data_IF_219299940050
#
_entry.id   IF_219299940050
#
_cell.length_a   1.000
_cell.length_b   1.000
_cell.length_c   1.000
_cell.angle_alpha   90.00
_cell.angle_beta   90.00
_cell.angle_gamma   90.00
#
_symmetry.space_group_name_H-M   'P 1'
#
loop_
_entity.id
_entity.type
_entity.pdbx_description
1 polymer ?
#
# COMPACT_ATOMS: atom_id res chain seq x y z
N UNK A 1 24.38 -7.95 3.23
CA UNK A 1 23.92 -6.81 4.06
C UNK A 1 24.99 -6.02 4.48
N UNK A 2 24.65 -4.32 4.28
CA UNK A 2 25.60 -3.43 4.79
C UNK A 2 25.59 -3.45 5.81
N UNK A 3 26.53 -3.04 6.85
CA UNK A 3 26.61 -2.98 8.49
C UNK A 3 26.18 -1.93 8.99
N UNK A 4 25.37 -0.96 8.10
CA UNK A 4 24.57 -0.05 8.73
C UNK A 4 23.33 -0.39 9.47
N UNK A 5 22.65 -1.49 8.62
CA UNK A 5 21.07 -1.41 9.22
C UNK A 5 21.53 -1.92 10.46
N UNK A 6 22.67 -2.94 10.80
CA UNK A 6 22.45 -3.30 12.04
C UNK A 6 22.46 -2.29 13.56
N UNK A 7 22.48 -1.03 13.11
CA UNK A 7 22.43 0.32 14.09
C UNK A 7 21.07 0.90 14.12
N UNK A 8 20.31 0.82 13.22
CA UNK A 8 19.21 1.73 12.75
C UNK A 8 18.16 0.46 13.67
N UNK A 9 18.05 -0.76 13.54
CA UNK A 9 17.50 -1.45 14.16
C UNK A 9 17.44 -1.59 15.38
N UNK A 10 18.60 -1.22 16.23
CA UNK A 10 18.66 -1.45 17.73
C UNK A 10 18.24 -0.01 18.25
N UNK A 11 18.85 0.99 17.06
CA UNK A 11 17.93 2.58 18.13
C UNK A 11 16.00 2.59 18.26
N UNK A 12 15.29 1.91 17.27
CA UNK A 12 14.20 1.54 17.48
C UNK A 12 13.26 0.42 18.70
N UNK A 13 14.27 -0.18 18.57
CA UNK A 13 13.92 -1.34 19.89
C UNK A 13 14.52 -0.46 21.59
N UNK A 14 15.23 0.83 21.33
CA UNK A 14 15.57 1.43 22.78
C UNK A 14 14.68 2.40 23.22
N UNK A 15 13.29 3.11 22.26
CA UNK A 15 12.31 3.59 22.46
C UNK A 15 11.18 3.95 22.72
N UNK A 16 10.73 2.07 22.35
CA UNK A 16 9.29 1.71 22.62
C UNK A 16 9.72 0.54 24.44
N UNK A 17 10.41 0.78 25.29
CA UNK A 17 10.68 0.35 26.54
C UNK A 17 10.70 1.25 27.59
N UNK A 18 10.32 2.59 27.41
CA UNK A 18 9.92 3.58 28.50
C UNK A 18 8.38 4.17 28.51
N UNK A 19 7.66 3.84 28.10
CA UNK A 19 6.33 3.76 28.27
C UNK A 19 5.14 3.39 29.24
N UNK A 20 5.62 3.00 31.01
CA UNK A 20 5.08 2.43 31.40
C UNK A 20 6.35 2.95 32.61
N UNK A 21 5.72 3.82 33.46
CA UNK A 21 6.62 4.56 34.71
C UNK A 21 7.19 5.82 34.54
N UNK A 22 6.26 7.15 35.13
CA UNK A 22 6.10 7.96 35.97
C UNK A 22 5.16 9.01 35.73
N UNK A 23 3.80 9.02 36.71
CA UNK A 23 3.07 9.89 37.00
C UNK A 23 4.00 10.58 37.67
N UNK A 24 3.74 12.22 37.70
CA UNK A 24 3.90 13.48 38.13
C UNK A 24 5.40 13.76 38.82
N UNK A 25 6.00 14.63 37.95
CA UNK A 25 6.42 16.22 38.25
C UNK A 25 7.05 16.85 36.79
N UNK A 26 6.99 17.78 36.33
CA UNK A 26 7.57 18.57 36.03
C UNK A 26 6.90 19.38 34.90
N UNK A 27 6.35 20.51 35.59
CA UNK A 27 5.25 21.88 34.42
C UNK A 27 7.17 22.58 33.98
N UNK A 28 7.79 22.60 33.14
CA UNK A 28 7.98 23.34 32.72
C UNK A 28 8.27 24.33 31.03
N UNK A 29 7.64 25.10 30.54
CA UNK A 29 6.88 26.05 29.19
C UNK A 29 8.25 25.38 28.52
N UNK A 30 8.08 25.64 27.42
CA UNK A 30 8.89 25.47 25.58
C UNK A 30 7.66 25.34 24.72
N UNK A 31 7.16 26.32 24.19
CA UNK A 31 6.78 26.61 23.17
C UNK A 31 6.10 25.51 22.16
N UNK A 32 4.77 24.70 22.53
CA UNK A 32 3.99 24.33 21.08
C UNK A 32 3.70 25.53 20.17
N UNK A 33 4.64 25.05 18.93
CA UNK A 33 4.25 25.72 17.83
C UNK A 33 3.12 24.81 17.69
N UNK A 34 1.69 25.31 17.12
CA UNK A 34 0.86 24.33 16.46
C UNK A 34 1.95 23.37 15.19
N UNK A 35 0.95 21.81 15.47
CA UNK A 35 1.67 21.30 14.48
C UNK A 35 0.51 21.50 13.49
N UNK A 36 0.58 22.13 12.88
CA UNK A 36 -0.11 22.38 11.65
C UNK A 36 0.08 20.77 10.74
N UNK A 37 -1.57 19.96 11.05
CA UNK A 37 -0.97 18.66 10.21
C UNK A 37 -1.62 18.84 8.67
N UNK A 38 -0.78 18.45 8.19
CA UNK A 38 -0.03 18.82 6.83
C UNK A 38 -0.84 17.54 6.29
N UNK A 39 -1.79 17.57 5.75
CA UNK A 39 -2.31 16.52 5.17
C UNK A 39 -1.58 15.58 4.16
N UNK A 40 -1.16 14.81 4.33
CA UNK A 40 -0.37 13.59 3.46
C UNK A 40 -0.83 13.22 1.81
N UNK A 41 0.06 14.13 1.44
CA UNK A 41 -0.28 13.52 -0.13
C UNK A 41 0.38 13.25 -0.91
N UNK A 42 1.57 11.83 -0.28
CA UNK A 42 2.60 11.10 -1.17
C UNK A 42 2.34 9.80 -1.40
N UNK A 43 0.87 9.51 -2.65
CA UNK A 43 0.67 8.63 -2.55
C UNK A 43 -1.23 8.51 -3.89
N UNK A 44 -1.22 7.83 -4.06
CA UNK A 44 -2.38 7.31 -5.09
C UNK A 44 -3.76 7.04 -4.40
N UNK A 45 -3.43 6.34 -3.33
CA UNK A 45 -4.80 5.95 -2.61
C UNK A 45 -3.99 6.29 -0.85
N UNK A 46 -5.11 5.64 0.14
CA UNK A 46 -4.83 5.65 1.68
C UNK A 46 -3.65 5.05 2.03
N UNK A 47 -3.55 3.58 1.43
CA UNK A 47 -2.68 2.70 2.17
C UNK A 47 -0.92 3.69 1.56
N UNK A 48 -0.80 3.84 0.27
CA UNK A 48 0.40 4.14 -0.59
C UNK A 48 0.94 5.76 0.15
N UNK A 49 -0.21 6.44 0.96
CA UNK A 49 -0.07 7.68 1.60
C UNK A 49 0.29 7.51 2.60
N UNK A 50 -0.44 6.14 3.39
CA UNK A 50 -0.04 6.11 4.89
C UNK A 50 1.60 5.24 5.06
N UNK A 51 2.15 4.41 4.50
CA UNK A 51 3.39 4.04 3.98
C UNK A 51 4.25 5.13 3.83
N UNK A 52 4.07 5.47 2.94
CA UNK A 52 5.24 6.74 2.36
C UNK A 52 5.26 7.76 3.12
N UNK A 53 4.36 8.50 4.01
CA UNK A 53 4.12 9.04 5.24
C UNK A 53 5.09 8.52 6.79
N UNK A 54 4.77 7.54 7.18
CA UNK A 54 5.63 6.79 7.60
C UNK A 54 7.19 6.52 7.55
N UNK A 55 7.16 5.94 6.67
CA UNK A 55 8.61 6.30 5.93
C UNK A 55 9.51 7.49 6.46
N UNK A 56 8.82 8.36 5.67
CA UNK A 56 9.44 9.80 5.97
C UNK A 56 9.05 10.67 7.19
N UNK A 57 8.14 9.69 8.02
CA UNK A 57 8.25 10.30 9.32
C UNK A 57 9.39 9.66 10.24
N UNK A 58 9.43 8.44 9.64
CA UNK A 58 10.61 7.38 10.55
C UNK A 58 12.55 8.01 10.13
N UNK A 59 12.70 8.54 8.61
CA UNK A 59 13.67 8.79 8.16
C UNK A 59 14.43 10.10 7.91
N UNK A 60 13.79 11.50 7.96
CA UNK A 60 13.26 12.36 7.77
C UNK A 60 12.57 13.12 8.56
N UNK A 61 11.73 13.05 9.83
CA UNK A 61 10.53 13.62 9.99
C UNK A 61 10.65 15.41 10.17
N UNK A 62 11.99 16.29 10.01
CA UNK A 62 12.12 17.77 9.70
C UNK A 62 11.93 17.75 8.18
N UNK A 63 11.81 16.87 7.48
CA UNK A 63 11.71 16.98 5.79
C UNK A 63 10.23 16.76 5.46
N UNK A 64 9.26 16.56 6.67
CA UNK A 64 8.01 15.99 6.15
C UNK A 64 7.58 16.63 5.40
N UNK A 65 7.19 18.42 5.11
CA UNK A 65 6.88 19.33 4.65
C UNK A 65 7.09 19.43 3.64
N UNK A 66 8.45 19.99 3.17
CA UNK A 66 9.15 19.73 1.98
C UNK A 66 9.27 18.74 0.88
N UNK A 67 8.91 17.61 1.60
CA UNK A 67 8.83 16.60 0.35
C UNK A 67 7.42 16.14 0.07
N UNK A 68 6.66 16.78 1.25
CA UNK A 68 4.86 16.84 0.52
C UNK A 68 4.52 18.06 -0.35
N UNK A 69 5.40 18.91 -0.47
CA UNK A 69 5.10 20.12 -1.56
C UNK A 69 5.59 19.08 -2.57
N UNK A 70 6.72 18.67 -2.63
CA UNK A 70 6.67 18.29 -4.01
C UNK A 70 6.00 16.81 -4.23
N UNK A 71 5.38 15.90 -3.69
CA UNK A 71 4.30 15.61 -4.21
C UNK A 71 2.68 15.98 -4.71
N UNK A 72 2.56 17.50 -4.10
CA UNK A 72 1.77 18.27 -4.28
C UNK A 72 1.88 19.31 -5.34
N UNK A 73 3.23 19.17 -5.88
CA UNK A 73 3.69 19.83 -7.35
C UNK A 73 3.37 18.91 -8.14
N UNK A 74 3.44 17.58 -7.58
CA UNK A 74 3.44 16.38 -9.07
C UNK A 74 2.26 15.82 -9.36
N UNK A 75 1.38 15.79 -8.50
CA UNK A 75 -0.40 15.43 -8.32
C UNK A 75 -0.96 16.96 -9.08
N UNK A 76 -0.53 18.19 -8.91
CA UNK A 76 -0.73 19.21 -10.13
C UNK A 76 -0.53 19.57 -11.49
N UNK A 77 0.70 18.38 -11.63
CA UNK A 77 1.30 18.11 -12.82
C UNK A 77 0.92 17.11 -13.79
N UNK A 78 0.71 15.90 -12.91
CA UNK A 78 -0.66 15.38 -13.40
C UNK A 78 -1.72 15.60 -14.08
N UNK A 79 -2.29 16.33 -13.00
CA UNK A 79 -3.72 17.29 -13.15
C UNK A 79 -3.69 17.84 -14.80
N UNK A 80 -2.93 18.77 -15.16
CA UNK A 80 -2.88 19.82 -15.92
C UNK A 80 -2.42 18.78 -16.91
N UNK A 81 -1.82 17.79 -17.11
CA UNK A 81 -1.47 16.60 -18.12
C UNK A 81 -0.42 17.12 -19.03
N UNK A 82 0.55 17.70 -18.35
CA UNK A 82 2.11 18.35 -18.84
C UNK A 82 2.89 17.32 -19.53
N UNK A 83 2.66 16.33 -19.80
CA UNK A 83 3.64 15.04 -20.33
C UNK A 83 4.18 14.12 -18.98
N UNK A 84 4.00 12.92 -18.44
CA UNK A 84 4.16 12.02 -17.46
C UNK A 84 5.62 12.14 -17.40
N UNK A 85 6.55 11.74 -18.24
CA UNK A 85 7.74 11.97 -17.99
C UNK A 85 8.72 13.25 -17.48
N UNK A 86 7.70 14.40 -17.56
CA UNK A 86 8.52 15.53 -17.33
C UNK A 86 7.63 15.88 -16.09
N UNK A 87 6.87 15.62 -15.65
CA UNK A 87 6.36 15.64 -14.58
C UNK A 87 6.95 14.91 -13.00
N UNK A 88 7.56 13.51 -13.75
CA UNK A 88 8.17 12.55 -13.06
C UNK A 88 9.50 13.00 -12.48
N UNK A 89 10.32 13.44 -13.88
CA UNK A 89 11.42 14.64 -13.82
C UNK A 89 11.64 15.57 -12.80
N UNK A 90 10.39 16.14 -12.66
CA UNK A 90 10.19 17.60 -11.65
C UNK A 90 10.26 16.92 -10.30
N UNK A 91 9.27 15.91 -10.15
CA UNK A 91 9.21 15.57 -8.95
C UNK A 91 10.82 14.85 -8.17
N UNK A 92 11.25 13.82 -9.18
CA UNK A 92 12.84 13.65 -8.63
C UNK A 92 13.58 14.16 -8.58
N UNK A 93 13.72 15.84 -9.06
CA UNK A 93 14.25 16.45 -8.72
C UNK A 93 14.17 17.77 -7.66
N UNK A 94 12.68 17.80 -7.63
CA UNK A 94 12.46 18.31 -5.99
C UNK A 94 12.65 17.41 -4.71
N UNK A 95 12.55 16.27 -5.06
CA UNK A 95 12.66 15.23 -4.17
C UNK A 95 14.06 15.45 -3.55
N UNK A 96 14.98 15.89 -4.61
CA UNK A 96 16.55 15.24 -4.51
C UNK A 96 17.16 16.88 -3.54
N UNK A 97 16.05 18.20 -4.00
CA UNK A 97 16.98 19.17 -3.52
C UNK A 97 15.95 19.31 -2.02
N UNK A 98 14.71 18.60 -2.12
CA UNK A 98 14.41 18.66 -0.39
C UNK A 98 14.97 17.87 0.68
N UNK A 99 15.20 16.61 0.31
CA UNK A 99 15.88 15.49 0.81
C UNK A 99 17.60 15.96 1.07
N UNK A 100 18.20 16.71 0.37
CA UNK A 100 19.29 17.11 0.23
C UNK A 100 20.39 17.18 2.08
N UNK A 101 19.79 17.91 3.21
CA UNK A 101 19.97 17.98 3.85
C UNK A 101 20.01 16.73 4.88
N UNK A 102 19.30 15.75 4.84
CA UNK A 102 19.31 14.10 5.07
C UNK A 102 19.80 13.30 4.39
N UNK A 103 21.23 12.81 5.00
CA UNK A 103 21.57 11.47 3.82
C UNK A 103 20.76 10.44 3.93
N UNK A 104 20.13 9.71 4.59
CA UNK A 104 19.09 8.59 4.08
C UNK A 104 17.83 9.21 3.47
N UNK A 105 17.77 10.03 3.60
CA UNK A 105 16.19 10.76 2.34
C UNK A 105 16.89 11.01 1.24
N UNK A 106 17.83 11.30 0.84
CA UNK A 106 18.56 11.79 -0.02
C UNK A 106 19.36 10.83 -1.03
N UNK A 107 19.98 10.35 -0.07
CA UNK A 107 20.69 9.00 -1.28
C UNK A 107 19.90 7.22 -1.07
N UNK A 108 18.75 6.67 -0.28
CA UNK A 108 17.54 6.23 0.13
C UNK A 108 16.27 6.68 -0.74
N UNK A 109 15.56 7.40 0.40
CA UNK A 109 14.41 7.52 -0.10
C UNK A 109 13.10 8.59 -1.64
N UNK A 110 14.44 9.38 -1.74
CA UNK A 110 14.17 10.20 -2.62
C UNK A 110 14.22 9.48 -4.29
N UNK A 111 15.58 9.07 -4.05
CA UNK A 111 16.06 7.85 -5.39
C UNK A 111 14.68 6.89 -5.12
N UNK A 112 14.23 6.24 -4.39
CA UNK A 112 12.81 5.39 -4.16
C UNK A 112 11.57 5.96 -4.67
N UNK A 113 11.36 6.57 -3.69
CA UNK A 113 9.99 7.15 -4.56
C UNK A 113 10.25 8.01 -5.90
N UNK A 114 11.44 8.26 -6.36
CA UNK A 114 11.49 8.86 -7.62
C UNK A 114 11.31 7.62 -8.59
N UNK A 115 11.57 6.55 -8.43
CA UNK A 115 12.09 5.18 -8.87
C UNK A 115 10.06 4.64 -9.21
N UNK A 116 9.29 4.87 -7.92
CA UNK A 116 8.13 4.22 -7.82
C UNK A 116 7.35 5.01 -8.86
N UNK A 117 7.27 6.24 -8.81
CA UNK A 117 6.65 7.34 -9.89
C UNK A 117 6.57 6.74 -11.37
N UNK A 118 8.33 6.48 -11.50
CA UNK A 118 8.51 6.51 -12.79
C UNK A 118 8.15 4.94 -13.50
N UNK A 119 7.79 4.08 -12.46
CA UNK A 119 7.97 2.70 -13.19
C UNK A 119 6.13 2.22 -12.80
N UNK A 120 5.65 3.18 -11.43
CA UNK A 120 3.82 2.56 -11.32
C UNK A 120 3.01 4.07 -11.60
N UNK A 121 3.32 5.22 -11.84
CA UNK A 121 2.90 6.62 -12.47
C UNK A 121 1.98 6.47 -13.49
N UNK A 122 1.98 5.74 -14.18
CA UNK A 122 1.17 5.57 -15.28
C UNK A 122 -0.05 5.74 -15.17
N UNK A 123 -0.68 4.91 -14.43
CA UNK A 123 -1.78 4.11 -13.91
C UNK A 123 -2.56 6.18 -13.14
N UNK A 124 -2.16 6.47 -12.54
CA UNK A 124 -2.01 7.82 -11.85
C UNK A 124 -2.09 9.10 -12.66
N UNK A 125 -1.22 9.22 -13.64
CA UNK A 125 -1.40 10.41 -14.44
C UNK A 125 -2.43 9.90 -15.42
N UNK A 126 -3.02 9.07 -16.21
CA UNK A 126 -3.76 8.48 -16.76
C UNK A 126 -5.19 8.85 -16.18
N UNK A 127 -5.44 8.39 -14.97
CA UNK A 127 -6.45 9.03 -14.04
C UNK A 127 -7.20 10.61 -14.15
N UNK A 128 -5.82 10.82 -13.77
CA UNK A 128 -6.37 12.62 -14.15
C UNK A 128 -6.86 13.36 -15.54
N UNK A 129 -6.61 12.52 -17.01
CA UNK A 129 -7.03 12.48 -17.87
C UNK A 129 -8.77 12.48 -17.85
N UNK A 130 -9.11 11.32 -17.25
CA UNK A 130 -10.04 11.00 -17.71
C UNK A 130 -11.30 12.20 -16.96
N UNK A 131 -10.61 13.07 -15.80
CA UNK A 131 -11.42 14.10 -14.93
C UNK A 131 -11.17 15.23 -15.58
N UNK A 132 -10.64 15.55 -16.93
CA UNK A 132 -10.22 16.86 -17.35
C UNK A 132 -11.53 16.54 -18.53
N UNK A 133 -11.61 15.30 -18.93
CA UNK A 133 -12.78 15.07 -19.62
C UNK A 133 -13.87 15.08 -19.56
N UNK A 134 -14.02 15.11 -17.94
CA UNK A 134 -15.68 15.74 -17.35
C UNK A 134 -15.21 16.79 -16.56
N UNK A 135 -14.68 17.65 -16.59
CA UNK A 135 -14.37 19.01 -15.97
C UNK A 135 -15.59 19.89 -16.83
N UNK A 136 -16.28 20.44 -16.45
CA UNK A 136 -17.53 21.54 -16.93
C UNK A 136 -16.46 22.79 -17.04
N UNK A 137 -15.31 23.17 -16.92
CA UNK A 137 -14.69 24.44 -17.10
C UNK A 137 -13.85 24.28 -18.37
N UNK A 138 -13.45 23.57 -19.38
CA UNK A 138 -12.51 23.80 -20.54
C UNK A 138 -13.42 23.44 -21.53
N UNK A 139 -14.66 24.39 -21.58
CA UNK A 139 -14.82 25.58 -23.17
C UNK A 139 -13.44 26.54 -23.09
N UNK A 140 -13.17 26.87 -24.57
CA UNK A 140 -11.70 27.54 -24.73
C UNK A 140 -10.63 26.85 -24.49
N UNK A 141 -10.07 26.45 -25.64
CA UNK A 141 -9.89 26.59 -27.06
C UNK A 141 -9.42 25.36 -28.26
N UNK A 142 -10.18 24.85 -28.56
CA UNK A 142 -9.56 24.71 -30.22
C UNK A 142 -10.99 23.97 -30.77
N UNK A 143 -10.89 24.06 -31.94
CA UNK A 143 -12.51 23.79 -33.32
C UNK A 143 -12.14 21.91 -33.31
N UNK A 144 -12.93 21.61 -33.35
CA UNK A 144 -12.87 20.34 -34.24
C UNK A 144 -13.87 20.49 -35.28
N UNK A 145 -14.04 19.91 -36.25
CA UNK A 145 -15.57 19.76 -37.35
C UNK A 145 -15.54 18.41 -36.82
N UNK A 146 -16.80 18.08 -35.87
CA UNK A 146 -17.55 17.27 -36.25
C UNK A 146 -17.47 15.81 -36.49
N UNK A 147 -18.22 15.33 -35.46
CA UNK A 147 -18.79 13.71 -35.61
C UNK A 147 -20.43 13.47 -34.71
N UNK A 148 -21.53 13.85 -34.74
CA UNK A 148 -22.28 13.34 -33.81
C UNK A 148 -22.81 12.01 -33.21
N UNK A 149 -23.32 11.80 -32.37
CA UNK A 149 -24.45 10.28 -32.48
C UNK A 149 -23.93 9.95 -31.19
N UNK A 150 -24.60 10.65 -29.63
CA UNK A 150 -26.15 10.10 -29.79
C UNK A 150 -26.55 8.88 -29.04
N UNK A 151 -27.15 9.26 -27.45
CA UNK A 151 -27.66 8.13 -26.72
C UNK A 151 -27.52 7.62 -25.47
N UNK A 152 -28.01 8.58 -24.35
CA UNK A 152 -28.03 8.34 -23.24
C UNK A 152 -29.55 7.23 -22.86
N UNK A 153 -28.96 6.31 -21.77
CA UNK A 153 -30.04 6.54 -20.68
C UNK A 153 -29.47 6.72 -19.72
N UNK A 154 -30.08 7.17 -18.24
CA UNK A 154 -30.02 7.54 -17.00
C UNK A 154 -30.26 6.44 -16.34
N UNK A 155 -30.62 6.74 -15.04
CA UNK A 155 -30.09 6.54 -13.66
C UNK A 155 -30.04 5.95 -12.97
N UNK A 156 -28.94 5.69 -12.14
CA UNK A 156 -29.47 5.05 -10.46
C UNK A 156 -28.45 5.76 -9.35
N UNK A 157 -29.29 6.80 -8.75
CA UNK A 157 -28.88 7.14 -7.48
C UNK A 157 -28.31 7.04 -6.10
N UNK A 158 -27.42 6.47 -5.71
CA UNK A 158 -26.80 6.16 -4.53
C UNK A 158 -26.51 7.26 -3.49
N UNK A 159 -26.72 7.62 -2.57
CA UNK A 159 -26.63 8.18 -1.06
C UNK A 159 -26.67 6.68 -0.24
N UNK A 160 -25.59 6.66 0.41
CA UNK A 160 -25.65 5.47 1.69
C UNK A 160 -24.73 5.43 2.52
N UNK A 161 -24.95 5.47 3.59
CA UNK A 161 -24.20 5.65 5.17
C UNK A 161 -23.24 4.51 5.06
N UNK A 162 -22.03 5.17 5.80
CA UNK A 162 -21.32 4.19 6.05
C UNK A 162 -21.69 2.98 7.27
N UNK A 163 -21.35 1.82 6.95
CA UNK A 163 -21.31 0.48 7.89
C UNK A 163 -20.47 -0.48 7.42
N UNK A 164 -19.86 -1.23 8.63
CA UNK A 164 -18.92 -1.69 8.77
C UNK A 164 -19.09 -3.61 7.50
N UNK A 165 -19.66 -3.38 7.00
CA UNK A 165 -19.72 -4.46 5.43
C UNK A 165 -18.87 -4.60 3.99
N UNK A 166 -17.84 -3.67 4.35
CA UNK A 166 -17.13 -3.44 2.78
C UNK A 166 -16.15 -4.61 1.99
N UNK A 167 -15.95 -5.74 3.34
CA UNK A 167 -15.20 -6.48 2.62
C UNK A 167 -16.20 -7.88 2.64
N UNK A 168 -15.63 -8.73 1.72
CA UNK A 168 -16.52 -10.01 1.75
C UNK A 168 -15.87 -10.56 2.82
N UNK A 169 -16.69 -11.65 3.38
CA UNK A 169 -15.98 -12.39 4.17
C UNK A 169 -15.17 -13.73 4.19
N UNK A 170 -15.01 -14.43 2.98
CA UNK A 170 -14.09 -15.19 2.25
C UNK A 170 -12.72 -14.68 1.82
N UNK A 171 -12.64 -13.53 2.09
CA UNK A 171 -11.35 -12.53 1.73
C UNK A 171 -10.33 -12.62 2.86
N UNK A 172 -9.08 -13.07 2.91
CA UNK A 172 -7.96 -13.12 4.09
C UNK A 172 -6.86 -12.86 4.19
N UNK A 173 -6.54 -12.51 2.96
CA UNK A 173 -4.97 -11.86 2.08
C UNK A 173 -5.14 -10.62 2.95
N UNK A 174 -4.16 -10.10 4.27
CA UNK A 174 -3.91 -9.18 4.78
C UNK A 174 -3.81 -9.47 6.34
N UNK A 175 -2.66 -8.71 6.96
CA UNK A 175 -2.56 -9.48 8.42
C UNK A 175 -3.85 -8.28 9.60
N UNK A 176 -4.80 -7.69 9.42
CA UNK A 176 -5.74 -6.72 9.84
C UNK A 176 -6.44 -6.32 8.51
N UNK A 177 -7.73 -6.04 9.59
CA UNK A 177 -8.76 -5.28 8.90
C UNK A 177 -8.37 -4.20 7.65
N UNK A 178 -7.25 -3.20 7.63
CA UNK A 178 -7.28 -2.00 6.86
C UNK A 178 -6.52 -2.66 5.78
N UNK A 179 -5.69 -3.76 5.90
CA UNK A 179 -4.77 -4.64 4.84
C UNK A 179 -5.75 -5.38 4.31
N UNK A 180 -6.16 -6.46 4.53
CA UNK A 180 -7.69 -7.06 4.49
C UNK A 180 -8.56 -6.13 2.93
N UNK A 181 -8.70 -5.02 3.51
CA UNK A 181 -9.40 -4.22 2.42
C UNK A 181 -8.78 -3.87 0.92
N UNK A 182 -7.45 -3.00 1.89
CA UNK A 182 -7.03 -2.83 0.97
C UNK A 182 -6.29 -3.53 0.07
N UNK A 183 -5.98 -4.84 0.17
CA UNK A 183 -5.76 -6.06 -0.48
C UNK A 183 -7.05 -5.97 -2.04
N UNK A 184 -7.93 -6.59 -1.06
CA UNK A 184 -9.16 -6.55 -1.74
C UNK A 184 -9.77 -5.44 -2.90
N UNK A 185 -9.49 -4.48 -2.43
CA UNK A 185 -9.62 -3.45 -3.72
C UNK A 185 -8.54 -3.06 -4.73
N UNK A 186 -7.46 -3.61 -4.19
CA UNK A 186 -6.38 -3.53 -5.13
C UNK A 186 -6.65 -4.68 -6.21
N UNK A 187 -6.71 -5.93 -5.76
CA UNK A 187 -7.44 -7.10 -6.92
C UNK A 187 -8.63 -6.81 -7.20
N UNK A 188 -9.27 -6.31 -6.34
CA UNK A 188 -10.99 -6.30 -7.77
C UNK A 188 -10.97 -5.03 -8.81
N UNK A 189 -9.98 -4.10 -8.06
CA UNK A 189 -9.72 -3.00 -9.24
C UNK A 189 -9.06 -3.70 -10.39
N UNK A 190 -7.79 -4.32 -10.65
CA UNK A 190 -7.04 -4.65 -10.96
C UNK A 190 -7.78 -6.20 -12.04
N UNK A 191 -7.99 -6.87 -11.02
CA UNK A 191 -8.37 -8.37 -11.35
C UNK A 191 -9.32 -9.01 -10.60
N UNK A 192 -10.49 -8.76 -10.65
CA UNK A 192 -11.48 -9.28 -9.76
C UNK A 192 -12.25 -10.58 -10.17
N UNK A 193 -12.05 -10.95 -11.31
CA UNK A 193 -12.25 -12.44 -11.77
C UNK A 193 -11.07 -13.28 -10.98
N UNK A 194 -9.78 -12.72 -10.46
CA UNK A 194 -8.73 -13.49 -10.01
C UNK A 194 -8.84 -13.64 -8.49
N UNK A 195 -9.75 -12.82 -7.81
CA UNK A 195 -9.70 -12.55 -6.61
C UNK A 195 -9.34 -13.61 -5.80
N UNK A 196 -9.98 -14.87 -5.83
CA UNK A 196 -10.21 -16.41 -5.08
C UNK A 196 -9.13 -16.86 -5.46
N UNK A 197 -8.60 -16.76 -6.90
CA UNK A 197 -7.41 -17.70 -6.73
C UNK A 197 -5.83 -16.88 -6.00
N UNK A 198 -6.19 -15.47 -5.90
CA UNK A 198 -5.08 -14.52 -5.48
C UNK A 198 -5.35 -14.93 -3.85
N UNK A 199 -6.76 -15.10 -3.57
CA UNK A 199 -7.08 -15.06 -1.59
C UNK A 199 -6.54 -16.35 -1.26
N UNK A 200 -6.04 -17.45 -2.19
CA UNK A 200 -6.03 -19.13 -2.06
C UNK A 200 -4.20 -18.74 -2.01
N UNK A 201 -3.54 -18.09 -2.05
CA UNK A 201 -2.28 -17.83 -2.04
C UNK A 201 -1.86 -17.42 -0.62
N UNK A 202 -2.93 -16.60 -0.81
CA UNK A 202 -2.51 -15.50 1.06
C UNK A 202 -2.96 -16.52 2.03
N UNK A 203 -3.91 -17.40 2.08
CA UNK A 203 -4.37 -18.75 2.32
C UNK A 203 -2.89 -19.64 2.93
N UNK A 204 -2.46 -19.75 2.06
CA UNK A 204 -1.17 -20.63 2.02
C UNK A 204 -0.36 -20.10 2.53
N UNK A 205 0.11 -19.18 2.18
CA UNK A 205 1.11 -18.14 2.82
C UNK A 205 0.69 -17.90 4.54
N UNK A 206 -0.59 -18.00 5.26
CA UNK A 206 -0.78 -17.20 6.40
C UNK A 206 -0.61 -19.02 6.99
N UNK A 207 -1.02 -20.05 6.19
CA UNK A 207 -0.60 -21.32 6.77
C UNK A 207 0.81 -21.66 6.58
N UNK A 208 1.87 -21.28 6.14
CA UNK A 208 3.50 -20.91 5.80
C UNK A 208 3.90 -20.79 7.17
N UNK A 209 3.64 -19.53 7.57
CA UNK A 209 3.50 -18.55 8.97
C UNK A 209 3.07 -19.44 9.89
N UNK A 210 2.22 -19.64 10.08
CA UNK A 210 1.73 -20.74 11.46
C UNK A 210 2.55 -22.02 11.87
N UNK A 211 3.23 -22.41 10.31
CA UNK A 211 4.04 -23.45 10.46
C UNK A 211 5.49 -22.73 10.84
N UNK A 212 6.25 -21.81 11.09
CA UNK A 212 7.09 -21.15 11.13
C UNK A 212 8.01 -21.66 10.01
N UNK A 213 7.90 -22.06 8.80
CA UNK A 213 8.69 -22.37 8.03
C UNK A 213 9.88 -22.01 7.33
N UNK A 214 9.91 -20.40 7.95
CA UNK A 214 10.79 -19.66 7.73
C UNK A 214 10.03 -18.37 6.46
N UNK A 215 10.34 -17.31 7.40
CA UNK A 215 9.60 -16.16 6.91
C UNK A 215 10.11 -15.99 4.76
N UNK A 216 11.24 -15.72 4.93
CA UNK A 216 12.19 -15.73 3.65
C UNK A 216 11.19 -16.91 2.40
N UNK A 217 11.18 -18.11 3.30
CA UNK A 217 10.81 -19.17 2.16
C UNK A 217 8.93 -18.88 1.76
N UNK A 218 8.91 -18.66 3.18
CA UNK A 218 6.85 -18.62 3.25
C UNK A 218 6.74 -17.25 1.85
N UNK A 219 7.36 -15.98 2.25
CA UNK A 219 7.32 -15.11 1.29
C UNK A 219 7.14 -15.28 -0.32
N UNK A 220 8.77 -16.52 -0.51
CA UNK A 220 9.42 -16.47 -1.97
C UNK A 220 8.01 -17.53 -2.48
N UNK A 221 7.60 -18.18 -1.68
CA UNK A 221 6.65 -19.39 -1.95
C UNK A 221 5.15 -18.08 -2.61
N UNK A 222 4.67 -17.30 -1.36
CA UNK A 222 3.58 -16.43 -2.02
C UNK A 222 3.92 -15.71 -3.30
N UNK A 223 4.96 -14.91 -2.90
CA UNK A 223 5.10 -14.55 -4.34
C UNK A 223 5.23 -15.47 -6.08
N UNK A 224 5.78 -16.58 -5.52
CA UNK A 224 5.78 -17.12 -6.91
C UNK A 224 4.19 -17.87 -6.92
N UNK A 225 2.78 -18.22 -6.35
CA UNK A 225 1.48 -18.25 -6.14
C UNK A 225 1.02 -17.31 -7.27
N UNK A 226 1.53 -15.99 -6.29
CA UNK A 226 0.83 -15.15 -7.13
C UNK A 226 0.77 -14.48 -8.35
N UNK A 227 2.12 -14.78 -8.73
CA UNK A 227 3.15 -14.55 -10.51
C UNK A 227 2.25 -15.67 -11.20
N UNK A 228 2.53 -16.67 -10.70
CA UNK A 228 1.67 -17.98 -11.81
C UNK A 228 0.21 -17.93 -11.34
N UNK A 229 -0.40 -17.41 -10.39
CA UNK A 229 -1.68 -17.32 -10.28
C UNK A 229 -2.47 -16.04 -11.53
N UNK A 230 -1.67 -14.93 -11.54
CA UNK A 230 -1.93 -13.83 -12.37
C UNK A 230 -1.35 -13.99 -13.76
N UNK A 231 -0.50 -14.51 -14.62
CA UNK A 231 -0.46 -14.74 -15.24
C UNK A 231 -0.99 -14.56 -16.56
N UNK A 232 -0.99 -13.63 -17.59
CA UNK A 232 -1.85 -12.87 -18.47
C UNK A 232 -2.96 -11.60 -18.40
N UNK A 233 -2.67 -11.50 -17.06
CA UNK A 233 -3.94 -10.26 -16.29
C UNK A 233 -2.12 -9.11 -16.38
N UNK A 234 -2.01 -8.44 -17.12
CA UNK A 234 -0.85 -7.47 -17.21
C UNK A 234 -0.77 -6.60 -16.44
N UNK A 235 -1.95 -5.77 -15.83
CA UNK A 235 -2.32 -4.60 -14.45
C UNK A 235 -2.07 -5.83 -13.73
N UNK A 236 -2.45 -6.58 -13.12
CA UNK A 236 -2.47 -7.83 -11.38
C UNK A 236 -0.94 -8.23 -11.65
N UNK A 237 0.05 -8.55 -12.72
CA UNK A 237 0.54 -9.20 -12.99
C UNK A 237 1.84 -8.48 -12.70
N UNK A 238 1.90 -7.57 -13.19
CA UNK A 238 2.80 -6.39 -13.41
C UNK A 238 3.08 -5.59 -12.47
N UNK A 239 2.12 -4.93 -11.77
CA UNK A 239 1.87 -3.87 -11.09
C UNK A 239 1.58 -4.78 -9.23
N UNK A 240 0.18 -5.34 -9.39
CA UNK A 240 -0.52 -5.54 -8.20
C UNK A 240 0.73 -6.52 -7.30
N UNK A 241 0.60 -7.55 -7.76
CA UNK A 241 1.39 -8.75 -7.41
C UNK A 241 2.99 -8.59 -6.70
N UNK A 242 3.40 -7.69 -7.82
CA UNK A 242 4.68 -7.61 -6.99
C UNK A 242 4.80 -6.67 -6.27
N UNK A 243 3.62 -5.58 -6.18
CA UNK A 243 3.82 -4.76 -4.58
C UNK A 243 3.53 -5.62 -3.71
N UNK A 244 2.16 -6.57 -3.52
CA UNK A 244 2.00 -7.47 -2.51
C UNK A 244 3.42 -7.98 -2.21
N UNK A 245 4.37 -9.03 -2.96
CA UNK A 245 5.71 -9.56 -3.24
C UNK A 245 6.24 -8.68 -2.21
N UNK A 246 6.68 -7.51 -2.37
CA UNK A 246 7.48 -5.82 -1.72
C UNK A 246 7.13 -5.80 -0.45
N UNK A 247 5.64 -5.87 -0.56
CA UNK A 247 5.09 -5.93 1.05
C UNK A 247 5.06 -7.10 2.14
N UNK A 248 5.18 -7.96 1.80
CA UNK A 248 5.45 -9.42 2.87
C UNK A 248 6.79 -9.60 3.14
N UNK A 249 7.79 -9.41 2.05
CA UNK A 249 9.32 -9.19 2.34
C UNK A 249 10.06 -8.39 2.97
N UNK A 250 9.29 -7.08 3.25
CA UNK A 250 9.96 -5.69 3.91
C UNK A 250 8.93 -5.88 5.05
N UNK A 251 7.77 -5.98 4.71
CA UNK A 251 6.90 -5.49 6.32
C UNK A 251 6.00 -6.69 7.15
N UNK A 252 6.27 -8.13 6.67
CA UNK A 252 5.71 -9.66 6.77
C UNK A 252 6.75 -9.98 7.84
N UNK A 253 7.25 -9.12 8.82
CA UNK A 253 7.95 -9.99 9.99
C UNK A 253 7.08 -9.90 11.06
N UNK A 254 6.34 -8.98 11.25
CA UNK A 254 5.78 -8.93 12.69
C UNK A 254 4.43 -9.97 12.28
N UNK A 255 3.84 -10.22 11.29
CA UNK A 255 2.85 -10.91 10.99
C UNK A 255 3.34 -12.51 11.12
N UNK A 256 4.44 -12.73 10.63
CA UNK A 256 5.27 -13.75 10.58
C UNK A 256 5.88 -14.62 12.28
N UNK A 257 5.66 -13.50 13.09
CA UNK A 257 6.28 -13.81 14.59
C UNK A 257 4.86 -14.22 14.98
N UNK A 258 4.00 -12.86 14.86
CA UNK A 258 2.89 -12.82 15.41
C UNK A 258 2.44 -14.40 15.57
N UNK A 259 1.99 -14.81 13.89
CA UNK A 259 1.70 -16.29 13.80
C UNK A 259 2.23 -17.52 14.47
N UNK A 260 3.51 -17.22 15.17
CA UNK A 260 4.29 -18.41 15.78
C UNK A 260 3.44 -18.97 17.27
N UNK A 261 2.63 -17.39 17.82
CA UNK A 261 1.66 -17.18 19.15
C UNK A 261 0.50 -17.99 18.91
N UNK A 262 -0.33 -19.12 19.71
CA UNK A 262 -1.77 -19.33 19.29
C UNK A 262 -2.36 -18.44 19.80
N UNK A 263 -2.78 -17.17 18.75
CA UNK A 263 -4.17 -16.87 19.33
C UNK A 263 -5.14 -17.31 19.61
N UNK A 264 -6.22 -17.07 20.56
CA UNK A 264 -7.56 -17.51 20.84
C UNK A 264 -8.03 -18.02 20.38
N UNK A 265 -7.83 -19.57 19.65
CA UNK A 265 -8.56 -20.45 18.63
C UNK A 265 -9.77 -19.58 18.11
N UNK A 266 -9.75 -19.06 17.29
CA UNK A 266 -11.24 -19.38 16.46
C UNK A 266 -11.71 -20.83 16.49
N UNK A 267 -13.02 -20.85 16.91
CA UNK A 267 -13.60 -22.18 17.15
C UNK A 267 -13.58 -22.49 15.53
N UNK A 268 -13.02 -23.62 15.61
CA UNK A 268 -13.39 -24.27 14.54
C UNK A 268 -14.62 -25.10 15.02
N UNK A 269 -15.53 -25.09 13.76
CA UNK A 269 -16.87 -26.01 14.37
C UNK A 269 -16.26 -27.61 14.20
N UNK A 270 -16.61 -28.40 15.22
CA UNK A 270 -16.58 -29.56 15.08
C UNK A 270 -17.18 -30.53 14.21
N UNK A 271 -16.16 -30.83 13.33
CA UNK A 271 -16.80 -31.92 12.45
C UNK A 271 -15.70 -32.16 11.20
N UNK A 272 -15.41 -33.03 10.47
CA UNK A 272 -15.66 -34.64 11.27
C UNK A 272 -14.96 -35.47 10.94
N UNK A 273 -14.15 -36.38 12.16
CA UNK A 273 -13.32 -37.53 12.42
C UNK A 273 -14.37 -38.46 11.94
N UNK A 274 -13.92 -39.27 10.42
CA UNK A 274 -14.38 -40.27 10.40
C UNK A 274 -14.37 -41.06 9.01
N UNK A 275 -13.16 -41.36 8.26
CA UNK A 275 -12.88 -42.80 7.81
C UNK A 275 -11.83 -43.09 7.65
N UNK A 276 -11.02 -43.99 8.56
CA UNK A 276 -10.19 -44.72 8.53
C UNK A 276 -10.65 -45.87 7.96
N UNK A 277 -10.76 -46.25 6.44
CA UNK A 277 -11.18 -47.87 6.14
C UNK A 277 -9.69 -48.95 5.98
N UNK A 278 -9.59 -49.39 7.20
CA UNK A 278 -8.91 -50.62 7.32
C UNK A 278 -9.39 -51.80 6.48
N UNK A 279 -8.42 -51.97 5.54
CA UNK A 279 -8.28 -52.96 4.99
C UNK A 279 -7.69 -54.41 5.00
N UNK A 280 -7.07 -54.98 6.22
CA UNK A 280 -6.91 -55.88 6.26
C UNK A 280 -8.06 -57.28 5.47
N UNK A 281 -7.78 -58.17 4.61
CA UNK A 281 -8.31 -59.47 4.42
C UNK A 281 -6.90 -60.30 3.87
N UNK A 282 -6.99 -61.43 4.11
CA UNK A 282 -6.13 -62.30 3.69
C UNK A 282 -6.37 -63.21 2.32
#
# INVERSE_FOLDING_TARGET
MPRSMFWAFLGLLLHMQIADGISAKYQQESSSSEEEDSNWQCGTDFITKAMSEGQVETDCPTLKVPINNCCLAHDNCYDQQLGRKYCDDIFCHCLLVATEPAEICFKEDAPLFCSLVRQFGEAAYNRHNLFALFSPFTLFTRPDPGLALKGSPQPISQGSTLNSSILPDWWQCGSNDANRLAAYESIDGACSVLAEVVNNCCLAHDHCYSRQLGQEYCDDMFCDCHLIATKGWFICHTVVVPGFCSLVRNFGDAAYKASATPGPKALLPPGDAQHQGDSTHS
#
